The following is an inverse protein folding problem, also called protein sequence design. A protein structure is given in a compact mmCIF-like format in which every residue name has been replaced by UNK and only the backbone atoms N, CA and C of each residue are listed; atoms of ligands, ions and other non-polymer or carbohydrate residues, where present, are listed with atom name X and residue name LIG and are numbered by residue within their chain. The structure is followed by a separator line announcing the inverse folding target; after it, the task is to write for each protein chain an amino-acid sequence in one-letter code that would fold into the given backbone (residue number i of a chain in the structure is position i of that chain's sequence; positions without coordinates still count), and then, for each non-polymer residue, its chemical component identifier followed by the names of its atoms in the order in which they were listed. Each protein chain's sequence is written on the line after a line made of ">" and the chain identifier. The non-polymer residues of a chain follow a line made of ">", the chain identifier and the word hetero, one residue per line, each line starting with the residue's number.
data_IF_802066228205
#
_entry.id   IF_802066228205
#
_cell.length_a   1.000
_cell.length_b   1.000
_cell.length_c   1.000
_cell.angle_alpha   90.00
_cell.angle_beta   90.00
_cell.angle_gamma   90.00
#
_symmetry.space_group_name_H-M   'P 1'
#
loop_
_entity.id
_entity.type
_entity.pdbx_description
1 polymer ?
2 polymer ?
3 water ?
#
# COMPACT_ATOMS: atom_id res chain seq x y z
N UNK A 10 12.56 1.72 -12.51
CA UNK A 10 11.11 1.38 -12.52
C UNK A 10 10.87 -0.12 -12.44
N UNK A 11 10.70 -0.64 -11.22
CA UNK A 11 10.44 -2.07 -11.07
C UNK A 11 9.02 -2.33 -11.55
N UNK A 12 8.90 -3.04 -12.67
CA UNK A 12 7.59 -3.35 -13.24
C UNK A 12 6.99 -4.55 -12.51
N UNK A 13 5.75 -4.39 -12.04
CA UNK A 13 5.08 -5.43 -11.27
C UNK A 13 3.62 -5.61 -11.63
N UNK A 14 3.07 -6.75 -11.23
CA UNK A 14 1.67 -7.04 -11.48
C UNK A 14 1.06 -7.49 -10.16
N UNK A 15 0.11 -6.71 -9.64
CA UNK A 15 -0.52 -7.08 -8.38
C UNK A 15 -1.41 -8.30 -8.46
N UNK A 16 -1.38 -9.10 -7.40
CA UNK A 16 -2.21 -10.29 -7.33
C UNK A 16 -3.65 -9.81 -7.18
N UNK A 17 -4.63 -10.72 -7.33
CA UNK A 17 -6.05 -10.37 -7.24
C UNK A 17 -6.53 -9.42 -6.13
N UNK A 18 -6.21 -9.72 -4.88
CA UNK A 18 -6.67 -8.89 -3.77
C UNK A 18 -6.08 -7.49 -3.80
N UNK A 19 -4.78 -7.38 -4.06
CA UNK A 19 -4.16 -6.06 -4.13
C UNK A 19 -4.70 -5.29 -5.34
N UNK A 20 -4.90 -5.98 -6.46
CA UNK A 20 -5.41 -5.29 -7.64
C UNK A 20 -6.79 -4.71 -7.34
N UNK A 21 -7.59 -5.45 -6.57
CA UNK A 21 -8.93 -4.99 -6.20
C UNK A 21 -8.81 -3.67 -5.44
N UNK A 22 -7.88 -3.63 -4.49
CA UNK A 22 -7.68 -2.43 -3.69
C UNK A 22 -7.25 -1.25 -4.56
N UNK A 23 -6.28 -1.46 -5.44
CA UNK A 23 -5.81 -0.40 -6.32
C UNK A 23 -6.95 0.14 -7.18
N UNK A 24 -7.73 -0.76 -7.76
CA UNK A 24 -8.85 -0.36 -8.61
C UNK A 24 -9.88 0.46 -7.82
N UNK A 25 -10.07 0.11 -6.55
CA UNK A 25 -11.04 0.82 -5.71
C UNK A 25 -10.69 2.29 -5.55
N UNK A 26 -9.45 2.65 -5.83
CA UNK A 26 -9.04 4.05 -5.71
C UNK A 26 -8.62 4.67 -7.03
N UNK A 27 -9.11 4.12 -8.14
CA UNK A 27 -8.81 4.71 -9.44
C UNK A 27 -7.95 4.00 -10.45
N UNK A 28 -7.14 3.04 -10.01
CA UNK A 28 -6.26 2.30 -10.91
C UNK A 28 -7.05 1.65 -12.04
N UNK A 29 -6.48 1.65 -13.24
CA UNK A 29 -7.16 1.09 -14.41
C UNK A 29 -6.37 -0.03 -15.09
N UNK A 30 -5.11 -0.19 -14.72
CA UNK A 30 -4.24 -1.19 -15.35
C UNK A 30 -4.04 -2.49 -14.57
N UNK A 31 -3.23 -3.37 -15.14
CA UNK A 31 -2.90 -4.64 -14.50
C UNK A 31 -1.39 -4.74 -14.29
N UNK A 32 -0.64 -3.85 -14.96
CA UNK A 32 0.81 -3.81 -14.85
C UNK A 32 1.21 -2.40 -14.42
N UNK A 33 2.00 -2.30 -13.35
CA UNK A 33 2.41 -1.01 -12.81
C UNK A 33 3.88 -0.94 -12.43
N UNK A 34 4.32 0.26 -12.06
CA UNK A 34 5.67 0.47 -11.58
C UNK A 34 5.46 0.45 -10.07
N UNK A 35 6.51 0.19 -9.30
CA UNK A 35 6.37 0.17 -7.84
C UNK A 35 5.87 1.54 -7.37
N UNK A 36 6.31 2.61 -8.04
CA UNK A 36 5.89 3.96 -7.67
C UNK A 36 4.38 4.13 -7.77
N UNK A 37 3.79 3.54 -8.81
CA UNK A 37 2.35 3.63 -9.00
C UNK A 37 1.62 2.85 -7.91
N UNK A 38 2.13 1.67 -7.59
CA UNK A 38 1.52 0.84 -6.55
C UNK A 38 1.54 1.59 -5.21
N UNK A 39 2.67 2.19 -4.89
CA UNK A 39 2.78 2.96 -3.65
C UNK A 39 1.82 4.16 -3.67
N UNK A 40 1.70 4.82 -4.82
CA UNK A 40 0.80 5.96 -4.91
C UNK A 40 -0.64 5.55 -4.57
N UNK A 41 -1.12 4.49 -5.20
CA UNK A 41 -2.48 4.04 -4.96
C UNK A 41 -2.68 3.54 -3.53
N UNK A 42 -1.70 2.84 -2.99
CA UNK A 42 -1.80 2.35 -1.61
C UNK A 42 -1.95 3.57 -0.70
N UNK A 43 -1.16 4.61 -0.97
CA UNK A 43 -1.23 5.81 -0.16
C UNK A 43 -2.60 6.44 -0.23
N UNK A 44 -3.16 6.48 -1.44
CA UNK A 44 -4.49 7.06 -1.62
C UNK A 44 -5.56 6.25 -0.93
N UNK A 45 -5.36 4.94 -0.85
CA UNK A 45 -6.31 4.06 -0.18
C UNK A 45 -6.33 4.41 1.31
N UNK A 46 -5.14 4.48 1.90
CA UNK A 46 -5.00 4.82 3.31
C UNK A 46 -5.64 6.18 3.61
N UNK A 47 -5.41 7.15 2.73
CA UNK A 47 -5.99 8.48 2.93
C UNK A 47 -7.51 8.49 2.79
N UNK A 48 -8.01 7.87 1.72
CA UNK A 48 -9.44 7.82 1.46
C UNK A 48 -10.19 7.14 2.61
N UNK A 49 -9.61 6.06 3.13
CA UNK A 49 -10.22 5.31 4.23
C UNK A 49 -9.92 5.94 5.59
N UNK A 50 -9.03 6.93 5.62
CA UNK A 50 -8.66 7.60 6.86
C UNK A 50 -8.14 6.58 7.87
N UNK A 51 -7.21 5.74 7.44
CA UNK A 51 -6.65 4.70 8.31
C UNK A 51 -5.47 5.16 9.17
N UNK A 52 -4.97 6.36 8.90
CA UNK A 52 -3.83 6.87 9.66
C UNK A 52 -4.25 7.53 10.97
N UNK A 53 -3.31 7.57 11.91
CA UNK A 53 -3.55 8.18 13.22
C UNK A 53 -3.58 9.69 13.00
N UNK A 54 -4.51 10.37 13.67
CA UNK A 54 -4.65 11.81 13.54
C UNK A 54 -3.45 12.60 14.07
N UNK A 55 -2.94 12.21 15.23
CA UNK A 55 -1.81 12.89 15.86
C UNK A 55 -0.44 12.56 15.27
N UNK A 56 -0.20 11.26 15.07
CA UNK A 56 1.05 10.76 14.50
C UNK A 56 0.63 10.09 13.21
N UNK A 57 0.56 10.87 12.13
CA UNK A 57 0.10 10.34 10.86
C UNK A 57 0.91 9.28 10.14
N UNK A 58 2.01 8.83 10.74
CA UNK A 58 2.79 7.76 10.12
C UNK A 58 2.24 6.42 10.62
N UNK A 59 1.35 6.48 11.60
CA UNK A 59 0.74 5.26 12.14
C UNK A 59 -0.51 4.88 11.35
N UNK A 60 -0.56 3.63 10.91
CA UNK A 60 -1.70 3.15 10.12
C UNK A 60 -2.41 1.99 10.80
N UNK A 61 -3.73 2.10 10.93
CA UNK A 61 -4.54 1.06 11.55
C UNK A 61 -5.29 0.33 10.46
N UNK A 62 -5.04 -0.97 10.31
CA UNK A 62 -5.72 -1.72 9.27
C UNK A 62 -6.43 -2.98 9.72
N UNK A 63 -6.66 -3.11 11.02
CA UNK A 63 -7.36 -4.28 11.54
C UNK A 63 -8.80 -4.22 11.03
N UNK A 64 -9.35 -5.37 10.65
CA UNK A 64 -10.72 -5.44 10.15
C UNK A 64 -10.87 -4.71 8.81
N UNK A 65 -9.75 -4.48 8.12
CA UNK A 65 -9.78 -3.80 6.83
C UNK A 65 -9.07 -4.64 5.77
N UNK A 66 -9.45 -4.44 4.51
CA UNK A 66 -8.84 -5.16 3.41
C UNK A 66 -7.32 -5.06 3.46
N UNK A 67 -6.81 -3.86 3.73
CA UNK A 67 -5.37 -3.65 3.81
C UNK A 67 -4.75 -4.54 4.88
N UNK A 68 -5.51 -4.81 5.94
CA UNK A 68 -5.01 -5.65 7.01
C UNK A 68 -4.87 -7.09 6.55
N UNK A 69 -5.80 -7.54 5.71
CA UNK A 69 -5.76 -8.90 5.19
C UNK A 69 -4.59 -9.05 4.23
N UNK A 70 -4.33 -7.99 3.46
CA UNK A 70 -3.24 -7.99 2.49
C UNK A 70 -1.86 -7.96 3.14
N UNK A 71 -1.70 -7.10 4.14
CA UNK A 71 -0.43 -6.96 4.83
C UNK A 71 -0.19 -7.96 5.96
N UNK A 72 -1.27 -8.52 6.50
CA UNK A 72 -1.13 -9.50 7.57
C UNK A 72 -0.81 -8.93 8.94
N UNK A 73 -1.09 -7.65 9.14
CA UNK A 73 -0.83 -6.99 10.43
C UNK A 73 -2.03 -6.12 10.79
N UNK A 74 -2.23 -5.85 12.09
CA UNK A 74 -3.36 -5.01 12.51
C UNK A 74 -3.00 -3.52 12.47
N UNK A 75 -1.70 -3.23 12.40
CA UNK A 75 -1.23 -1.85 12.36
C UNK A 75 0.23 -1.81 11.97
N UNK A 76 0.71 -0.63 11.57
CA UNK A 76 2.10 -0.47 11.19
C UNK A 76 2.44 1.00 11.05
N UNK A 77 3.73 1.31 11.02
CA UNK A 77 4.16 2.69 10.88
C UNK A 77 4.85 2.87 9.54
N UNK A 78 4.61 4.00 8.89
CA UNK A 78 5.24 4.28 7.61
C UNK A 78 6.75 4.27 7.79
N UNK A 79 7.19 4.45 9.04
CA UNK A 79 8.62 4.44 9.35
C UNK A 79 9.24 3.06 9.11
N UNK A 80 8.41 2.02 9.09
CA UNK A 80 8.88 0.65 8.87
C UNK A 80 9.02 0.36 7.37
N UNK A 81 9.99 1.02 6.74
CA UNK A 81 10.22 0.88 5.30
C UNK A 81 10.38 -0.55 4.76
N UNK A 82 11.34 -1.30 5.29
CA UNK A 82 11.54 -2.66 4.78
C UNK A 82 10.31 -3.53 4.96
N UNK A 83 9.66 -3.41 6.11
CA UNK A 83 8.48 -4.21 6.38
C UNK A 83 7.39 -3.89 5.37
N UNK A 84 7.22 -2.61 5.07
CA UNK A 84 6.20 -2.20 4.11
C UNK A 84 6.51 -2.77 2.73
N UNK A 85 7.75 -2.62 2.27
CA UNK A 85 8.09 -3.17 0.96
C UNK A 85 7.88 -4.68 0.96
N UNK A 86 8.21 -5.32 2.08
CA UNK A 86 8.05 -6.77 2.21
C UNK A 86 6.56 -7.14 2.14
N UNK A 87 5.73 -6.40 2.86
CA UNK A 87 4.29 -6.67 2.87
C UNK A 87 3.68 -6.40 1.49
N UNK A 88 4.24 -5.43 0.77
CA UNK A 88 3.74 -5.11 -0.57
C UNK A 88 4.17 -6.17 -1.59
N UNK A 89 5.45 -6.54 -1.58
CA UNK A 89 5.93 -7.53 -2.54
C UNK A 89 5.23 -8.88 -2.39
N UNK A 90 4.74 -9.15 -1.19
CA UNK A 90 4.03 -10.40 -0.92
C UNK A 90 2.79 -10.48 -1.81
N UNK A 91 2.28 -9.32 -2.20
CA UNK A 91 1.08 -9.25 -3.03
C UNK A 91 1.34 -8.87 -4.49
N UNK A 92 2.58 -9.09 -4.94
CA UNK A 92 2.96 -8.75 -6.30
C UNK A 92 3.85 -9.80 -6.93
N UNK A 93 3.96 -9.75 -8.25
CA UNK A 93 4.88 -10.62 -8.98
C UNK A 93 5.67 -9.62 -9.81
N UNK A 94 6.98 -9.82 -9.90
CA UNK A 94 7.84 -8.94 -10.67
C UNK A 94 7.88 -9.50 -12.10
N UNK A 95 7.53 -8.67 -13.07
CA UNK A 95 7.51 -9.10 -14.47
C UNK A 95 8.90 -9.49 -14.98
N UNK A 96 8.94 -10.51 -15.82
CA UNK A 96 10.20 -10.99 -16.39
C UNK A 96 10.84 -9.93 -17.28
N UNK A 97 10.00 -9.12 -17.91
CA UNK A 97 10.44 -8.05 -18.80
C UNK A 97 11.58 -7.23 -18.21
C UNK B 1 1.34 13.38 6.96
N UNK B 2 0.31 12.59 6.69
CA UNK B 2 0.49 11.26 6.11
C UNK B 2 1.26 11.26 4.79
N UNK B 3 0.80 12.04 3.82
CA UNK B 3 1.46 12.09 2.52
C UNK B 3 2.96 12.37 2.63
N UNK B 4 3.31 13.32 3.50
CA UNK B 4 4.71 13.69 3.72
C UNK B 4 5.51 12.46 4.13
N UNK B 5 4.99 11.70 5.09
CA UNK B 5 5.66 10.49 5.55
C UNK B 5 5.72 9.44 4.44
N UNK B 6 4.58 9.24 3.79
CA UNK B 6 4.46 8.26 2.73
C UNK B 6 5.42 8.49 1.57
N UNK B 7 5.69 9.75 1.27
CA UNK B 7 6.60 10.09 0.18
C UNK B 7 8.00 9.54 0.47
N UNK B 8 8.33 9.43 1.75
CA UNK B 8 9.63 8.93 2.16
C UNK B 8 9.92 7.50 1.73
N UNK B 9 8.88 6.76 1.38
CA UNK B 9 9.07 5.38 0.95
C UNK B 9 9.78 5.30 -0.40
#
# INVERSE_FOLDING_TARGET
>A
GSQIPASEQETLVRPKPLLLKLLKSVGAQKDTYTMKEVLFYLGQYIMTKRLYDEKQQHIVYCSNDLLGDLFGVPSFSVKEHRKIYTMIYRNLVVVNQQESSDSGTSVSEN
>B
XFMAFXEXL
#
